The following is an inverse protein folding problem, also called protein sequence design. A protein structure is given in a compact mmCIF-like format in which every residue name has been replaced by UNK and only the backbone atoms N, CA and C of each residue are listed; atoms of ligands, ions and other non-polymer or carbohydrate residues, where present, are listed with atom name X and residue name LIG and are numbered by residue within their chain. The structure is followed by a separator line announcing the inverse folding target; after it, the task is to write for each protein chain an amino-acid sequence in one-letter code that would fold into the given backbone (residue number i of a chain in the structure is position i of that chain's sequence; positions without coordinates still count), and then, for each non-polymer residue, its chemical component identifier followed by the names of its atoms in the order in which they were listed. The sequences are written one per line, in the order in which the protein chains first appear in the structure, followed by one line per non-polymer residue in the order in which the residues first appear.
data_IF_311634773437
#
_entry.id   IF_311634773437
#
_cell.length_a   1.000
_cell.length_b   1.000
_cell.length_c   1.000
_cell.angle_alpha   90.00
_cell.angle_beta   90.00
_cell.angle_gamma   90.00
#
_symmetry.space_group_name_H-M   'P 1'
#
loop_
_entity.id
_entity.type
_entity.pdbx_description
1 polymer ?
#
# COMPACT_ATOMS: atom_id res chain seq x y z
N UNK A 1 5.96 10.73 -14.01
CA UNK A 1 5.93 10.61 -12.66
C UNK A 1 7.48 10.64 -13.07
N UNK A 2 8.70 11.09 -12.10
CA UNK A 2 9.82 10.96 -11.86
C UNK A 2 10.15 10.05 -11.71
N UNK A 3 9.74 8.86 -10.40
CA UNK A 3 9.91 7.52 -9.65
C UNK A 3 8.50 7.51 -9.06
N UNK A 4 8.18 6.33 -9.21
CA UNK A 4 7.42 5.08 -8.59
C UNK A 4 8.15 4.62 -7.55
N UNK A 5 6.87 5.17 -6.04
CA UNK A 5 7.43 4.34 -4.33
C UNK A 5 5.86 3.68 -4.80
N UNK A 6 6.40 2.42 -4.18
CA UNK A 6 5.24 1.49 -3.66
C UNK A 6 5.82 1.30 -2.37
N UNK A 7 4.25 1.67 -1.43
CA UNK A 7 4.25 0.44 -0.09
C UNK A 7 3.29 -0.77 -0.56
N UNK A 8 4.22 -1.83 -0.13
CA UNK A 8 3.79 -3.15 -0.72
C UNK A 8 3.39 -3.82 1.18
N UNK A 9 1.94 -4.07 0.86
CA UNK A 9 1.66 -4.90 2.24
C UNK A 9 2.59 -6.66 2.36
N UNK A 10 2.95 -6.78 1.62
CA UNK A 10 4.12 -8.10 1.46
C UNK A 10 5.25 -8.06 2.09
N UNK A 11 5.77 -6.99 2.32
CA UNK A 11 7.01 -6.37 2.74
C UNK A 11 6.59 -5.65 4.19
N UNK A 12 6.83 -6.35 5.19
CA UNK A 12 6.77 -5.98 6.46
C UNK A 12 8.72 -6.04 7.70
N UNK A 13 8.73 -4.91 8.39
CA UNK A 13 10.36 -4.90 8.54
C UNK A 13 9.85 -4.43 10.30
N UNK A 14 10.82 -4.41 11.60
CA UNK A 14 10.77 -4.03 12.30
C UNK A 14 10.98 -2.63 12.09
N UNK A 15 11.33 -1.40 10.90
CA UNK A 15 11.81 -0.16 11.08
C UNK A 15 11.66 0.21 9.51
N UNK A 16 11.34 1.11 9.03
CA UNK A 16 10.96 1.16 7.58
C UNK A 16 11.99 0.80 6.68
N UNK A 17 11.68 -0.06 5.91
CA UNK A 17 13.07 -0.21 4.51
C UNK A 17 12.67 0.02 3.60
N UNK A 18 13.64 0.38 2.75
CA UNK A 18 13.54 1.11 0.90
C UNK A 18 14.47 0.27 0.19
N UNK A 19 14.04 -0.13 -0.98
CA UNK A 19 14.75 -0.63 -1.96
C UNK A 19 15.76 0.05 -2.34
N UNK A 20 16.78 0.16 -2.21
CA UNK A 20 18.04 0.93 -2.51
C UNK A 20 19.06 0.87 -3.92
N UNK A 21 19.17 -0.44 -4.71
CA UNK A 21 19.83 -0.69 -5.35
C UNK A 21 19.56 0.04 -6.82
N UNK A 22 20.34 0.26 -7.85
CA UNK A 22 20.09 1.15 -9.39
C UNK A 22 19.05 -0.49 -10.15
N UNK A 23 19.67 -1.36 -10.02
CA UNK A 23 19.18 -2.62 -11.07
C UNK A 23 18.42 -3.34 -9.50
N UNK A 24 17.10 -3.78 -10.46
CA UNK A 24 16.15 -3.89 -9.78
C UNK A 24 15.98 -5.70 -10.15
N UNK A 25 15.38 -6.70 -9.69
CA UNK A 25 15.08 -7.93 -9.67
C UNK A 25 13.99 -8.40 -8.95
N UNK A 26 12.79 -9.62 -9.29
CA UNK A 26 11.59 -9.89 -8.67
C UNK A 26 12.08 -10.88 -7.76
N UNK A 27 11.04 -10.53 -6.67
CA UNK A 27 10.96 -11.78 -5.43
C UNK A 27 9.91 -12.42 -5.62
N UNK A 28 9.72 -13.47 -6.23
CA UNK A 28 8.41 -14.17 -6.22
C UNK A 28 8.10 -14.95 -4.72
N UNK A 29 6.94 -14.08 -3.92
CA UNK A 29 7.08 -13.98 -2.44
C UNK A 29 5.45 -15.16 -2.70
N UNK A 30 4.98 -15.36 -3.79
CA UNK A 30 3.91 -16.36 -3.69
C UNK A 30 4.20 -17.60 -4.24
N UNK A 31 2.96 -18.79 -4.04
CA UNK A 31 3.29 -20.20 -4.32
C UNK A 31 1.35 -20.45 -4.37
N UNK A 32 1.90 -21.89 -5.68
CA UNK A 32 0.17 -22.37 -5.85
C UNK A 32 0.07 -21.83 -7.08
N UNK A 33 0.82 -21.36 -8.23
CA UNK A 33 0.27 -20.96 -9.20
C UNK A 33 1.01 -21.59 -10.95
N UNK A 34 0.41 -21.53 -11.57
CA UNK A 34 1.08 -21.74 -12.79
C UNK A 34 2.63 -21.82 -13.14
N UNK A 35 3.29 -22.33 -13.84
CA UNK A 35 4.38 -22.26 -14.26
C UNK A 35 5.02 -20.42 -14.66
N UNK A 36 4.24 -20.09 -15.84
CA UNK A 36 3.95 -18.92 -16.39
C UNK A 36 3.74 -17.73 -15.82
N UNK A 37 2.97 -17.96 -14.35
CA UNK A 37 3.51 -16.32 -13.52
C UNK A 37 4.94 -16.54 -13.19
N UNK A 38 5.79 -17.23 -12.93
CA UNK A 38 7.40 -17.26 -12.37
C UNK A 38 7.87 -17.36 -13.43
N UNK A 39 7.41 -16.42 -14.65
CA UNK A 39 8.29 -15.93 -16.16
C UNK A 39 7.74 -14.51 -16.35
N UNK A 40 6.70 -14.22 -15.73
CA UNK A 40 7.00 -12.45 -15.34
C UNK A 40 8.00 -12.01 -15.20
N UNK A 41 8.11 -10.73 -16.31
CA UNK A 41 9.53 -10.38 -15.69
C UNK A 41 9.06 -8.16 -15.81
N UNK A 42 9.40 -7.32 -14.96
CA UNK A 42 9.44 -6.52 -14.62
C UNK A 42 10.70 -5.47 -15.04
N UNK A 43 11.28 -5.11 -16.13
CA UNK A 43 12.73 -4.96 -15.78
C UNK A 43 12.87 -3.07 -15.06
N UNK A 44 12.20 -2.87 -14.37
CA UNK A 44 12.28 -1.16 -13.90
C UNK A 44 13.65 -0.77 -13.40
N UNK A 45 14.03 0.19 -13.40
CA UNK A 45 15.46 0.84 -12.96
C UNK A 45 15.12 0.95 -10.96
N UNK A 46 15.59 0.78 -10.58
CA UNK A 46 15.87 1.10 -9.03
C UNK A 46 16.05 2.59 -8.78
N UNK A 47 15.49 3.32 -7.73
CA UNK A 47 15.78 4.68 -7.23
C UNK A 47 16.33 4.71 -6.14
N UNK A 48 18.09 3.95 -6.60
CA UNK A 48 18.43 4.22 -5.43
C UNK A 48 18.91 6.05 -4.35
N UNK A 49 18.98 7.03 -5.36
CA UNK A 49 19.39 8.12 -5.05
C UNK A 49 18.45 8.39 -4.25
N UNK A 50 17.13 8.60 -4.89
CA UNK A 50 15.55 8.62 -4.12
C UNK A 50 15.33 8.08 -2.57
N UNK A 51 15.98 6.74 -2.53
CA UNK A 51 16.08 5.89 -1.42
C UNK A 51 16.62 6.80 -0.24
N UNK A 52 17.95 6.94 -0.85
CA UNK A 52 18.81 7.84 0.31
C UNK A 52 17.85 9.32 0.28
N UNK A 53 17.15 9.90 -0.23
CA UNK A 53 16.82 11.12 0.15
C UNK A 53 15.52 11.00 1.27
N UNK A 54 14.70 9.41 0.97
CA UNK A 54 13.50 9.25 1.59
C UNK A 54 14.10 9.26 2.84
N UNK A 55 14.74 8.12 3.07
CA UNK A 55 15.44 7.88 4.40
C UNK A 55 16.14 8.94 5.09
N UNK A 56 16.74 9.85 4.62
CA UNK A 56 16.74 11.57 5.40
C UNK A 56 15.87 12.37 5.96
N UNK A 57 14.38 11.66 5.46
CA UNK A 57 13.51 12.09 6.02
C UNK A 57 12.54 11.83 6.22
N UNK A 58 12.61 10.38 6.63
CA UNK A 58 12.45 9.57 7.69
C UNK A 58 13.07 9.38 8.68
N UNK A 59 14.36 10.02 8.37
CA UNK A 59 14.99 10.15 10.00
C UNK A 59 14.81 11.90 10.46
N UNK A 60 14.51 12.54 9.68
CA UNK A 60 14.19 14.18 10.43
C UNK A 60 12.72 13.79 10.87
N UNK A 61 12.07 12.88 10.63
CA UNK A 61 10.53 12.84 10.62
C UNK A 61 10.90 11.81 12.55
N UNK A 62 11.70 11.28 13.20
CA UNK A 62 11.94 10.31 13.60
C UNK A 62 12.26 8.73 13.82
N UNK A 63 11.91 8.25 12.52
CA UNK A 63 12.23 7.17 12.28
C UNK A 63 13.55 6.42 11.94
N UNK A 64 13.75 5.14 11.75
CA UNK A 64 15.33 4.93 11.83
C UNK A 64 15.32 3.74 10.37
N UNK A 65 15.38 4.74 9.25
CA UNK A 65 15.19 4.03 7.96
C UNK A 65 16.07 2.78 7.27
N UNK A 66 15.99 1.76 7.15
CA UNK A 66 17.16 0.80 6.36
C UNK A 66 16.64 0.53 5.01
N UNK A 67 18.20 0.95 4.38
CA UNK A 67 18.41 0.66 2.64
C UNK A 67 18.89 -0.30 2.44
N UNK A 68 17.86 -1.24 2.06
CA UNK A 68 18.48 -2.62 1.69
C UNK A 68 18.45 -2.89 -0.34
N UNK A 69 19.72 -3.20 -0.30
CA UNK A 69 20.01 -3.44 -1.85
C UNK A 69 20.08 -4.31 -2.52
N UNK A 70 19.54 -5.61 -1.75
CA UNK A 70 19.18 -6.98 -1.56
C UNK A 70 18.09 -7.79 -1.92
N UNK A 71 16.98 -6.51 -1.68
CA UNK A 71 15.96 -6.77 -1.76
C UNK A 71 15.19 -6.39 -3.03
N UNK A 72 14.23 -8.10 -3.86
CA UNK A 72 14.19 -8.11 -4.85
C UNK A 72 12.17 -6.88 -4.73
N UNK A 73 11.82 -6.41 -5.76
CA UNK A 73 10.42 -6.46 -5.70
C UNK A 73 9.29 -7.42 -5.87
N UNK A 74 8.76 -7.31 -4.71
CA UNK A 74 7.64 -8.72 -4.52
C UNK A 74 6.23 -8.42 -5.39
N UNK A 75 5.35 -9.51 -5.03
CA UNK A 75 4.25 -9.35 -6.01
C UNK A 75 3.36 -7.96 -6.20
N UNK A 76 3.62 -7.77 -4.82
CA UNK A 76 2.68 -6.72 -4.34
C UNK A 76 3.18 -5.45 -5.44
N UNK A 77 4.04 -5.07 -5.71
CA UNK A 77 4.89 -4.68 -6.90
C UNK A 77 4.45 -4.65 -8.11
N UNK A 78 5.00 -5.77 -8.73
CA UNK A 78 5.29 -5.84 -9.92
C UNK A 78 3.66 -6.27 -10.65
N UNK A 79 3.25 -6.96 -9.60
CA UNK A 79 1.66 -7.47 -10.91
C UNK A 79 1.07 -6.44 -10.72
N UNK A 80 0.86 -5.01 -9.69
CA UNK A 80 0.15 -4.08 -10.51
C UNK A 80 1.01 -3.31 -11.01
N UNK A 81 2.21 -3.18 -11.29
CA UNK A 81 2.62 -2.09 -12.42
C UNK A 81 2.74 -2.86 -13.79
N UNK A 82 2.72 -4.15 -13.92
CA UNK A 82 2.38 -5.03 -15.30
C UNK A 82 1.76 -4.04 -16.12
N UNK A 83 0.13 -4.11 -15.30
CA UNK A 83 -0.87 -3.42 -15.47
C UNK A 83 -0.96 -1.70 -16.11
N UNK A 84 -0.24 -1.23 -15.04
CA UNK A 84 -0.30 0.63 -14.94
C UNK A 84 0.30 0.97 -15.90
N UNK A 85 2.08 0.27 -15.70
CA UNK A 85 3.06 0.95 -16.73
C UNK A 85 3.63 -0.63 -16.97
N UNK A 86 3.32 -1.03 -18.07
CA UNK A 86 4.22 -2.21 -19.15
C UNK A 86 5.19 -2.19 -19.55
N UNK A 87 5.63 -0.66 -19.52
CA UNK A 87 6.77 -0.16 -20.27
C UNK A 87 8.18 -0.03 -19.56
N UNK A 88 8.15 -0.47 -18.10
CA UNK A 88 8.86 -0.16 -17.41
C UNK A 88 9.84 0.50 -17.23
N UNK A 89 9.36 1.58 -17.68
CA UNK A 89 10.56 3.35 -18.41
C UNK A 89 10.70 3.97 -16.83
N UNK A 90 9.73 3.68 -15.81
CA UNK A 90 9.68 4.41 -14.58
C UNK A 90 10.46 4.05 -13.58
N UNK A 91 11.48 4.28 -12.45
CA UNK A 91 12.56 3.66 -11.43
C UNK A 91 11.24 3.82 -10.35
N UNK A 92 11.69 2.40 -9.93
CA UNK A 92 10.94 1.99 -9.01
C UNK A 92 11.53 2.07 -7.30
N UNK A 93 10.94 2.42 -6.40
CA UNK A 93 11.34 2.03 -5.37
C UNK A 93 10.30 1.27 -4.53
N UNK A 94 10.42 0.51 -3.26
CA UNK A 94 9.19 -0.11 -2.84
C UNK A 94 9.29 0.52 -1.27
N UNK A 95 9.04 0.35 -0.53
CA UNK A 95 9.04 0.76 0.83
C UNK A 95 8.24 -0.45 1.62
N UNK A 96 8.54 -1.03 2.84
CA UNK A 96 8.31 -1.85 3.98
C UNK A 96 6.93 -1.16 4.86
N UNK A 97 5.64 -1.58 5.06
CA UNK A 97 5.31 -1.74 6.43
C UNK A 97 6.17 -2.20 7.41
N UNK A 98 5.15 -1.41 8.66
CA UNK A 98 5.82 -1.60 9.81
C UNK A 98 5.58 -2.46 10.60
N UNK A 99 6.28 -3.80 11.07
CA UNK A 99 5.62 -5.19 11.37
C UNK A 99 4.72 -4.84 12.77
N UNK A 100 4.99 -4.28 13.47
CA UNK A 100 3.98 -3.76 14.24
C UNK A 100 2.42 -3.54 14.30
N UNK A 101 2.32 -3.15 12.79
CA UNK A 101 1.03 -2.64 11.98
C UNK A 101 0.02 -1.83 12.93
N UNK A 102 0.76 -0.58 13.32
CA UNK A 102 0.21 -0.05 14.33
C UNK A 102 -0.49 0.81 13.26
N UNK A 103 -1.97 1.60 12.74
CA UNK A 103 -2.41 2.71 12.02
C UNK A 103 -1.80 3.81 12.23
N UNK A 104 -1.37 4.46 13.50
CA UNK A 104 -0.84 5.91 13.78
C UNK A 104 0.98 6.03 12.86
N UNK A 105 1.29 4.61 12.98
CA UNK A 105 2.49 4.54 12.80
C UNK A 105 2.56 5.09 11.06
N UNK A 106 1.85 4.14 10.41
CA UNK A 106 1.86 4.06 9.40
C UNK A 106 1.40 5.47 8.48
N UNK A 107 -0.05 6.13 9.46
CA UNK A 107 -0.02 7.07 9.01
C UNK A 107 1.40 8.23 8.56
N UNK A 108 2.18 7.92 10.37
CA UNK A 108 3.41 9.12 10.42
C UNK A 108 3.95 9.00 9.21
N UNK A 109 3.87 7.74 8.94
CA UNK A 109 5.47 7.16 8.07
C UNK A 109 4.46 7.89 6.47
N UNK A 110 2.93 7.66 6.48
CA UNK A 110 2.85 8.30 5.21
C UNK A 110 3.24 10.09 5.06
N UNK A 111 2.82 10.72 6.41
CA UNK A 111 2.94 12.16 6.50
C UNK A 111 4.49 12.75 6.39
N UNK A 112 5.45 11.94 6.78
CA UNK A 112 7.23 12.08 6.31
C UNK A 112 6.97 11.56 4.84
N UNK A 113 6.64 10.74 4.21
CA UNK A 113 6.49 11.32 2.49
C UNK A 113 5.78 11.95 1.84
N UNK A 114 5.14 12.99 2.49
CA UNK A 114 4.21 13.64 1.64
C UNK A 114 5.41 15.07 0.31
N UNK A 115 6.74 14.96 0.99
CA UNK A 115 7.80 16.04 0.14
C UNK A 115 7.21 14.99 -1.25
N UNK A 116 7.51 13.92 -1.35
CA UNK A 116 7.34 13.36 -2.85
C UNK A 116 6.44 13.60 -3.20
N UNK A 117 5.13 13.97 -2.77
CA UNK A 117 4.22 14.83 -3.93
C UNK A 117 4.68 16.06 -4.80
N UNK A 118 5.57 16.77 -4.43
CA UNK A 118 6.27 17.88 -4.54
C UNK A 118 7.35 17.57 -5.96
N UNK A 119 7.52 16.41 -5.91
CA UNK A 119 8.85 16.03 -6.43
C UNK A 119 8.55 14.96 -7.75
N UNK A 120 7.62 15.43 -8.16
CA UNK A 120 6.75 14.32 -9.57
C UNK A 120 6.83 13.11 -9.27
N UNK A 121 6.47 12.80 -7.60
CA UNK A 121 6.81 10.93 -7.07
C UNK A 121 4.93 10.75 -7.18
N UNK A 122 5.28 9.26 -7.76
CA UNK A 122 3.66 8.37 -7.65
C UNK A 122 3.78 7.83 -6.31
N UNK A 123 3.14 7.56 -5.49
CA UNK A 123 3.10 7.09 -4.20
C UNK A 123 2.11 6.28 -4.52
N UNK A 124 2.37 4.76 -4.55
CA UNK A 124 1.37 3.65 -4.33
C UNK A 124 1.14 2.82 -3.53
N UNK A 125 -0.09 2.55 -2.65
CA UNK A 125 -0.40 1.78 -1.45
C UNK A 125 -0.82 0.52 -2.32
N UNK A 126 -0.15 -0.57 -2.22
CA UNK A 126 -0.47 -1.75 -2.88
C UNK A 126 -0.95 -3.12 -1.74
N UNK A 127 -2.22 -2.88 -1.65
CA UNK A 127 -2.83 -3.99 -0.63
C UNK A 127 -4.41 -4.11 -0.93
N UNK A 128 -5.26 -3.94 -0.15
CA UNK A 128 -6.96 -4.47 -0.68
C UNK A 128 -8.02 -4.05 0.38
N UNK A 129 -8.95 -3.35 0.29
CA UNK A 129 -9.97 -3.28 1.42
C UNK A 129 -10.12 -4.62 2.00
N UNK A 130 -10.39 -5.56 1.16
CA UNK A 130 -10.49 -6.83 1.69
C UNK A 130 -9.46 -7.56 1.49
N UNK A 131 -9.15 -8.48 2.39
CA UNK A 131 -8.10 -9.31 2.47
C UNK A 131 -8.04 -10.70 3.92
N UNK A 132 -9.43 -11.38 3.16
CA UNK A 132 -9.59 -12.49 4.56
C UNK A 132 -9.23 -13.66 3.28
N UNK A 133 -8.55 -14.36 3.28
CA UNK A 133 -7.53 -15.70 2.04
C UNK A 133 -8.86 -16.83 2.36
N UNK A 134 -9.11 -17.14 3.88
CA UNK A 134 -10.13 -18.05 4.13
C UNK A 134 -11.71 -17.83 3.27
N UNK A 135 -11.83 -16.78 3.14
CA UNK A 135 -12.96 -16.42 2.74
C UNK A 135 -12.92 -16.24 0.89
N UNK A 136 -11.67 -16.10 0.33
CA UNK A 136 -11.54 -16.48 -0.84
C UNK A 136 -11.98 -17.52 -1.53
N UNK A 137 -11.35 -18.93 -0.59
CA UNK A 137 -11.77 -20.11 -0.82
C UNK A 137 -12.74 -20.96 -0.27
N UNK A 138 -13.85 -20.08 0.56
CA UNK A 138 -14.91 -20.22 1.38
C UNK A 138 -15.85 -19.06 0.85
N UNK A 139 -16.47 -19.11 -0.08
CA UNK A 139 -17.35 -17.85 -0.59
C UNK A 139 -18.44 -17.69 0.77
N UNK A 140 -18.95 -18.79 1.19
CA UNK A 140 -19.95 -18.41 2.37
C UNK A 140 -19.64 -18.41 3.41
N UNK A 141 -18.12 -17.96 3.74
CA UNK A 141 -17.49 -17.13 5.06
C UNK A 141 -17.54 -15.84 5.17
N UNK A 142 -17.77 -14.86 4.13
CA UNK A 142 -18.35 -13.46 4.11
C UNK A 142 -19.33 -13.23 3.37
N UNK A 143 -20.70 -12.68 3.77
CA UNK A 143 -21.61 -12.31 2.79
C UNK A 143 -21.04 -11.07 2.09
N UNK A 144 -22.04 -10.81 0.98
CA UNK A 144 -21.89 -9.22 0.00
C UNK A 144 -21.83 -8.04 1.62
N UNK A 145 -23.14 -8.06 1.57
CA UNK A 145 -23.06 -6.96 2.44
C UNK A 145 -22.55 -7.01 4.01
N UNK A 146 -22.01 -7.81 4.40
CA UNK A 146 -20.93 -7.67 5.46
C UNK A 146 -19.59 -7.37 4.69
N UNK A 147 -19.20 -7.00 3.58
CA UNK A 147 -18.52 -6.54 2.67
C UNK A 147 -18.51 -5.27 2.81
N UNK A 148 -19.75 -5.25 2.18
CA UNK A 148 -20.32 -3.85 1.54
C UNK A 148 -20.35 -2.66 2.65
N UNK A 149 -20.35 -3.04 4.10
CA UNK A 149 -20.88 -2.55 4.88
C UNK A 149 -19.61 -1.96 5.51
N UNK A 150 -18.38 -2.87 5.71
CA UNK A 150 -16.47 -2.49 5.90
C UNK A 150 -16.43 -1.33 4.96
N UNK A 151 -16.29 -1.82 3.70
CA UNK A 151 -16.40 -0.85 1.98
C UNK A 151 -16.61 0.79 2.71
N UNK A 152 -17.97 0.65 3.39
CA UNK A 152 -19.04 1.97 3.14
C UNK A 152 -18.18 2.86 4.67
N UNK A 153 -17.79 1.84 5.71
CA UNK A 153 -17.24 2.87 7.08
C UNK A 153 -15.80 3.32 6.45
N UNK A 154 -15.28 2.65 5.47
CA UNK A 154 -13.85 3.01 4.41
C UNK A 154 -14.25 4.30 3.91
N UNK A 155 -15.16 4.11 2.85
CA UNK A 155 -15.99 5.59 1.84
C UNK A 155 -15.95 6.69 3.10
N UNK A 156 -16.62 6.02 4.24
CA UNK A 156 -17.27 7.65 5.15
C UNK A 156 -16.16 8.05 6.10
N UNK A 157 -15.35 7.11 6.13
CA UNK A 157 -14.10 7.52 7.05
C UNK A 157 -12.99 8.67 6.76
N UNK A 158 -13.07 8.50 4.96
CA UNK A 158 -12.64 8.96 4.18
C UNK A 158 -13.37 10.50 3.06
N UNK A 159 -14.59 10.63 3.21
CA UNK A 159 -15.28 11.54 3.81
C UNK A 159 -14.58 13.01 3.36
N UNK A 160 -14.50 13.82 1.95
CA UNK A 160 -14.28 15.24 2.25
C UNK A 160 -14.80 15.69 2.90
N UNK A 161 -16.18 15.67 3.47
CA UNK A 161 -16.53 16.34 4.65
C UNK A 161 -15.84 16.63 6.15
N UNK A 162 -15.03 15.12 6.32
CA UNK A 162 -14.48 15.76 7.24
C UNK A 162 -12.95 16.00 6.82
N UNK A 163 -12.88 16.36 8.79
CA UNK A 163 -11.01 17.13 8.24
C UNK A 163 -10.07 15.94 8.19
N UNK A 164 -8.93 16.54 8.07
CA UNK A 164 -7.94 15.81 8.15
C UNK A 164 -7.63 14.90 9.76
N UNK A 165 -7.57 15.64 10.82
CA UNK A 165 -7.60 14.78 12.41
C UNK A 165 -8.66 13.86 12.06
N UNK A 166 -9.93 14.06 11.90
CA UNK A 166 -10.99 13.13 12.18
C UNK A 166 -11.62 12.30 11.34
N UNK A 167 -11.03 12.03 9.81
CA UNK A 167 -9.97 11.26 9.16
C UNK A 167 -9.39 10.02 9.46
N UNK A 168 -8.44 10.99 10.18
CA UNK A 168 -7.17 10.39 11.14
C UNK A 168 -7.78 9.38 11.98
N UNK A 169 -8.75 9.80 12.74
CA UNK A 169 -9.14 9.09 14.26
C UNK A 169 -9.71 7.91 13.50
N UNK A 170 -10.52 8.15 12.35
CA UNK A 170 -11.04 6.90 12.21
C UNK A 170 -10.70 5.81 11.59
N UNK A 171 -9.46 5.84 11.00
CA UNK A 171 -8.39 5.45 9.91
C UNK A 171 -7.44 4.64 11.33
N UNK A 172 -7.10 5.61 11.96
CA UNK A 172 -6.47 4.67 13.80
C UNK A 172 -7.54 3.47 13.88
N UNK A 173 -8.91 3.63 14.15
CA UNK A 173 -9.93 2.94 14.54
C UNK A 173 -10.59 2.51 13.76
N UNK A 174 -9.74 2.04 12.43
CA UNK A 174 -10.21 0.90 11.40
C UNK A 174 -10.99 -0.42 12.44
N UNK A 175 -10.71 -0.97 13.33
CA UNK A 175 -11.33 -2.30 13.64
C UNK A 175 -12.71 -1.82 15.07
N UNK A 176 -12.95 -0.42 14.94
CA UNK A 176 -14.45 -0.02 15.00
C UNK A 176 -15.37 -0.19 13.61
N UNK A 177 -14.86 -0.63 12.50
CA UNK A 177 -15.73 -1.03 11.70
C UNK A 177 -16.56 -2.29 11.53
N UNK A 178 -17.96 -2.09 11.09
CA UNK A 178 -18.52 -3.42 10.90
C UNK A 178 -17.61 -4.74 10.15
N UNK A 179 -17.11 -5.74 11.06
CA UNK A 179 -16.69 -7.13 10.37
C UNK A 179 -15.54 -6.72 10.50
N UNK A 180 -13.96 -5.78 10.30
CA UNK A 180 -13.09 -5.55 10.55
C UNK A 180 -12.62 -6.75 10.09
N UNK A 181 -12.12 -7.09 11.43
CA UNK A 181 -11.30 -8.44 11.58
C UNK A 181 -11.39 -9.84 10.58
N UNK A 182 -12.88 -9.58 10.31
CA UNK A 182 -13.76 -10.72 9.58
C UNK A 182 -12.90 -10.52 7.64
N UNK A 183 -12.97 -9.06 7.14
CA UNK A 183 -12.75 -8.45 6.48
C UNK A 183 -11.03 -8.77 5.91
N UNK A 184 -9.91 -8.47 7.67
CA UNK A 184 -8.81 -8.31 7.86
C UNK A 184 -8.55 -8.86 9.42
N UNK A 185 -8.17 -10.14 8.84
CA UNK A 185 -7.75 -10.98 9.83
C UNK A 185 -6.44 -10.57 10.57
N UNK A 186 -5.40 -10.04 9.63
CA UNK A 186 -4.58 -8.99 10.23
C UNK A 186 -4.63 -7.93 9.32
N UNK A 187 -3.83 -6.60 9.23
CA UNK A 187 -3.60 -5.66 9.06
C UNK A 187 -2.81 -5.29 8.05
N UNK A 188 -2.38 -6.08 7.66
CA UNK A 188 -0.90 -5.61 6.59
C UNK A 188 -1.37 -5.27 5.13
N UNK A 189 -2.70 -5.81 4.93
CA UNK A 189 -3.38 -5.28 3.28
C UNK A 189 -3.96 -3.82 3.28
N UNK A 190 -4.60 -3.59 4.36
CA UNK A 190 -5.45 -2.49 4.56
C UNK A 190 -4.27 -0.97 5.16
N UNK A 191 -3.01 -1.56 5.54
CA UNK A 191 -2.56 -0.37 5.94
C UNK A 191 -1.81 0.40 4.69
N UNK A 192 -1.52 -0.12 3.39
CA UNK A 192 -0.99 0.64 2.63
C UNK A 192 -1.76 2.06 2.17
N UNK A 193 -3.24 1.77 2.70
CA UNK A 193 -4.42 3.19 2.55
C UNK A 193 -3.41 3.95 3.25
N UNK A 194 -3.44 3.60 4.70
CA UNK A 194 -2.77 4.86 5.89
C UNK A 194 -1.55 5.18 5.19
N UNK A 195 -0.49 4.65 5.14
CA UNK A 195 0.03 5.75 4.45
C UNK A 195 -0.04 6.41 2.95
N UNK A 196 -0.54 5.73 2.17
CA UNK A 196 -1.32 6.76 1.01
C UNK A 196 -2.46 7.73 1.96
N UNK A 197 -3.15 8.05 2.83
CA UNK A 197 -3.62 9.06 3.23
C UNK A 197 -2.57 9.98 3.70
N UNK A 198 -1.56 9.36 4.82
CA UNK A 198 -0.60 10.26 5.58
C UNK A 198 0.01 11.33 4.60
N UNK A 199 0.35 10.61 3.50
CA UNK A 199 1.26 11.43 1.96
C UNK A 199 0.33 12.82 1.77
N UNK A 200 -1.10 11.91 1.34
CA UNK A 200 -1.99 12.86 0.69
C UNK A 200 -2.04 13.99 2.00
N UNK A 201 -1.79 14.16 3.10
CA UNK A 201 -2.30 15.48 3.92
C UNK A 201 -2.40 16.71 3.44
N UNK A 202 -3.47 17.44 3.42
CA UNK A 202 -3.59 18.34 2.50
C UNK A 202 -4.65 18.34 1.52
N UNK A 203 -5.04 17.10 0.93
CA UNK A 203 -5.97 16.54 -0.26
C UNK A 203 -7.22 16.25 0.14
N UNK A 204 -8.12 16.16 -0.30
CA UNK A 204 -9.10 15.08 0.37
C UNK A 204 -8.99 13.71 -0.54
N UNK A 205 -9.66 12.88 -0.52
CA UNK A 205 -9.42 11.74 -0.98
C UNK A 205 -10.65 11.40 -2.08
N UNK A 206 -10.18 10.59 -3.55
CA UNK A 206 -11.63 10.66 -4.20
C UNK A 206 -11.78 8.83 -4.20
N UNK A 207 -12.62 8.34 -4.59
CA UNK A 207 -13.10 6.43 -4.64
C UNK A 207 -12.33 6.50 -6.35
N UNK A 208 -11.61 5.66 -6.56
CA UNK A 208 -11.62 5.92 -8.02
C UNK A 208 -11.90 4.36 -8.38
N UNK A 209 -12.15 3.52 -7.89
CA UNK A 209 -12.58 2.14 -7.93
C UNK A 209 -13.28 1.90 -6.76
N UNK A 210 -14.65 0.95 -7.58
CA UNK A 210 -15.32 -0.29 -6.21
C UNK A 210 -15.46 -0.94 -7.04
N UNK A 211 -15.21 -2.43 -7.47
CA UNK A 211 -15.59 -3.35 -7.89
C UNK A 211 -15.13 -4.51 -7.11
N UNK A 212 -15.83 -6.14 -7.76
CA UNK A 212 -15.92 -7.20 -7.30
C UNK A 212 -14.60 -8.20 -7.77
N UNK A 213 -13.40 -8.06 -7.25
CA UNK A 213 -11.72 -9.45 -7.09
C UNK A 213 -12.50 -10.26 -6.70
N UNK A 214 -12.47 -11.56 -7.05
CA UNK A 214 -12.84 -12.92 -6.86
C UNK A 214 -14.61 -12.69 -6.36
N UNK A 215 -15.50 -12.21 -6.63
CA UNK A 215 -16.80 -11.93 -5.76
C UNK A 215 -16.72 -11.27 -4.81
N UNK A 216 -15.55 -10.34 -4.10
CA UNK A 216 -15.81 -9.36 -3.10
C UNK A 216 -15.02 -8.21 -3.46
N UNK A 217 -16.36 -7.46 -3.10
CA UNK A 217 -16.26 -6.03 -3.06
C UNK A 217 -15.08 -5.16 -2.71
N UNK A 218 -14.24 -4.70 -3.49
CA UNK A 218 -13.09 -3.90 -2.83
C UNK A 218 -12.88 -2.68 -4.00
N UNK A 219 -12.01 -1.63 -2.62
CA UNK A 219 -12.10 -0.58 -3.01
C UNK A 219 -10.34 -0.15 -3.43
N UNK A 220 -10.48 0.92 -3.69
CA UNK A 220 -9.45 2.12 -4.45
C UNK A 220 -9.55 3.66 -4.23
N UNK A 221 -8.63 3.82 -4.00
CA UNK A 221 -8.63 5.68 -3.05
C UNK A 221 -7.77 6.51 -3.57
N UNK A 222 -7.89 8.04 -4.36
CA UNK A 222 -6.91 8.49 -4.91
C UNK A 222 -6.78 9.89 -4.47
N UNK A 223 -5.67 10.46 -4.33
CA UNK A 223 -5.56 11.90 -4.19
C UNK A 223 -4.33 12.44 -5.20
N UNK A 224 -5.25 13.43 -5.93
CA UNK A 224 -4.21 14.14 -6.61
C UNK A 224 -3.64 15.66 -6.58
#
# INVERSE_FOLDING_TARGET
PAAIVVISAHWEETKPALTASNSTHLLYDYSGFPAESYQLTYPAQGASQLATNIAEKLTEAGFTPQLDKDRGLDHGVFVPLLMLRPAADIPVLQISLLKGLDPAQHIALGEALAFLRRQNVWIIGSGMSFHNMQAFFRPDLVSKTQVDEFNQYLIQSLSPERDYPEQAEKLKRWLDAPYARLMHPREEHLLPLHVCFGAAKGSSAELLFHDDVLNKAVLAFGWF
#
